data_IF_496540555518
#
_entry.id   IF_496540555518
#
_cell.length_a   1.000
_cell.length_b   1.000
_cell.length_c   1.000
_cell.angle_alpha   90.00
_cell.angle_beta   90.00
_cell.angle_gamma   90.00
#
_symmetry.space_group_name_H-M   'P 1'
#
loop_
_entity.id
_entity.type
_entity.pdbx_description
1 polymer ?
#
# COMPACT_ATOMS: atom_id res chain seq x y z
N UNK A 1 -12.28 -55.95 -2.42
CA UNK A 1 -11.88 -54.26 -3.60
C UNK A 1 -11.89 -53.56 -2.70
N UNK A 2 -10.87 -52.61 -2.88
CA UNK A 2 -10.11 -51.16 -2.05
C UNK A 2 -10.91 -50.34 -2.35
N UNK A 3 -11.85 -49.60 -1.26
CA UNK A 3 -12.69 -48.40 -1.30
C UNK A 3 -11.32 -47.23 -2.29
N UNK A 4 -11.72 -46.70 -3.21
CA UNK A 4 -10.69 -45.61 -3.24
C UNK A 4 -11.31 -44.61 -2.84
N UNK A 5 -10.73 -43.46 -2.21
CA UNK A 5 -11.38 -42.40 -1.59
C UNK A 5 -11.87 -41.42 -2.65
N UNK A 6 -12.64 -41.39 -3.02
CA UNK A 6 -13.69 -40.19 -4.09
C UNK A 6 -12.44 -38.61 -3.98
N UNK A 7 -12.36 -38.14 -4.95
CA UNK A 7 -12.07 -36.54 -5.10
C UNK A 7 -11.78 -35.49 -4.52
N UNK A 8 -13.32 -35.73 -4.00
CA UNK A 8 -13.42 -34.86 -2.28
C UNK A 8 -12.84 -34.78 -1.55
N UNK A 9 -12.06 -36.14 -1.05
CA UNK A 9 -11.45 -36.19 0.06
C UNK A 9 -9.69 -35.47 -0.04
N UNK A 10 -8.87 -35.63 -1.46
CA UNK A 10 -8.36 -34.99 -1.65
C UNK A 10 -8.26 -33.41 -1.40
N UNK A 11 -9.32 -33.30 -2.01
CA UNK A 11 -9.63 -31.78 -1.65
C UNK A 11 -9.75 -30.71 -0.41
N UNK A 12 -10.07 -31.84 0.31
CA UNK A 12 -10.53 -31.34 2.50
C UNK A 12 -9.02 -31.57 2.92
N UNK A 13 -8.15 -32.90 2.34
CA UNK A 13 -6.77 -32.97 2.92
C UNK A 13 -5.41 -31.81 2.34
N UNK A 14 -5.75 -31.08 1.14
CA UNK A 14 -5.13 -30.35 0.75
C UNK A 14 -5.44 -28.89 1.32
N UNK A 15 -6.49 -28.47 1.48
CA UNK A 15 -7.16 -27.44 2.43
C UNK A 15 -6.72 -27.33 3.83
N UNK A 16 -6.90 -28.11 4.38
CA UNK A 16 -6.36 -28.46 5.90
C UNK A 16 -4.90 -28.59 5.89
N UNK A 17 -4.38 -29.27 5.12
CA UNK A 17 -2.51 -28.65 4.79
C UNK A 17 -2.45 -27.52 4.46
N UNK A 18 -2.70 -26.62 3.68
CA UNK A 18 -2.81 -25.43 3.29
C UNK A 18 -2.90 -24.63 4.70
N UNK A 19 -4.12 -24.58 5.20
CA UNK A 19 -4.74 -24.42 6.57
C UNK A 19 -3.43 -23.89 7.17
N UNK A 20 -3.15 -25.24 7.74
CA UNK A 20 -2.07 -25.72 8.89
C UNK A 20 -1.11 -24.91 7.97
N UNK A 21 -0.08 -25.13 7.06
CA UNK A 21 1.32 -24.09 6.86
C UNK A 21 0.71 -22.80 6.94
N UNK A 22 -0.33 -22.40 6.64
CA UNK A 22 -0.67 -20.58 6.94
C UNK A 22 -0.75 -20.36 8.40
N UNK A 23 -1.28 -21.14 8.39
CA UNK A 23 -1.66 -20.97 10.71
C UNK A 23 -0.37 -21.10 11.38
N UNK A 24 0.36 -22.30 11.16
CA UNK A 24 1.73 -22.64 11.71
C UNK A 24 2.39 -21.59 11.60
N UNK A 25 2.48 -20.35 10.72
CA UNK A 25 3.23 -18.92 10.55
C UNK A 25 2.51 -17.86 10.64
N UNK A 26 1.95 -17.88 11.59
CA UNK A 26 1.08 -16.35 11.79
C UNK A 26 1.66 -15.24 11.52
N UNK A 27 3.03 -15.13 11.38
CA UNK A 27 3.71 -13.77 10.54
C UNK A 27 3.86 -13.82 9.12
N UNK A 28 3.15 -14.85 8.28
CA UNK A 28 3.22 -15.06 6.56
C UNK A 28 1.68 -14.01 6.30
N UNK A 29 0.46 -14.49 7.33
CA UNK A 29 -0.60 -13.74 7.23
C UNK A 29 -0.59 -12.45 7.50
N UNK A 30 -0.07 -12.10 8.00
CA UNK A 30 0.12 -10.57 8.09
C UNK A 30 0.68 -9.64 6.99
N UNK A 31 1.94 -10.58 6.75
CA UNK A 31 3.08 -10.13 6.09
C UNK A 31 2.07 -10.38 4.71
N UNK A 32 1.38 -11.23 3.98
CA UNK A 32 0.71 -11.16 3.35
C UNK A 32 -0.32 -10.66 2.80
N UNK A 33 -1.23 -9.89 4.16
CA UNK A 33 -2.42 -8.63 3.90
C UNK A 33 -1.67 -7.59 3.77
N UNK A 34 -0.46 -7.47 4.36
CA UNK A 34 0.68 -6.35 4.23
C UNK A 34 1.03 -5.72 2.62
N UNK A 35 0.96 -6.69 2.20
CA UNK A 35 1.75 -6.74 0.94
C UNK A 35 0.57 -6.39 -0.13
N UNK A 36 -0.65 -6.85 0.00
CA UNK A 36 -1.92 -7.15 -0.73
C UNK A 36 -2.89 -5.78 -0.76
N UNK A 37 -2.67 -4.97 0.60
CA UNK A 37 -3.13 -4.02 0.98
C UNK A 37 -2.48 -2.54 0.16
N UNK A 38 -0.45 -3.29 0.66
CA UNK A 38 0.38 -2.15 0.02
C UNK A 38 0.40 -1.74 -1.50
N UNK A 39 -0.26 -3.19 -2.31
CA UNK A 39 -0.11 -3.02 -3.93
C UNK A 39 -1.56 -2.34 -4.27
N UNK A 40 -2.47 -2.81 -3.94
CA UNK A 40 -3.88 -1.80 -3.95
C UNK A 40 -3.76 -0.66 -4.00
N UNK A 41 -3.12 -0.10 -2.87
CA UNK A 41 -2.65 1.51 -2.20
C UNK A 41 -2.11 1.97 -3.19
N UNK A 42 -0.97 1.44 -3.72
CA UNK A 42 -0.15 2.01 -4.50
C UNK A 42 -0.45 1.87 -5.98
N UNK A 43 -1.82 0.85 -6.40
CA UNK A 43 -2.55 1.52 -7.14
C UNK A 43 -3.82 2.79 -7.51
N UNK A 44 -3.96 2.89 -6.63
CA UNK A 44 -4.78 4.15 -6.52
C UNK A 44 -4.45 5.40 -6.39
N UNK A 45 -3.00 5.17 -6.00
CA UNK A 45 -1.94 6.52 -5.77
C UNK A 45 -1.48 6.25 -6.98
N UNK A 46 -1.38 5.61 -7.97
CA UNK A 46 -0.69 5.45 -9.39
C UNK A 46 -2.14 6.18 -10.19
N UNK A 47 -3.10 5.73 -9.90
CA UNK A 47 -4.02 6.17 -10.65
C UNK A 47 -4.87 7.83 -10.32
N UNK A 48 -4.36 8.60 -9.58
CA UNK A 48 -4.18 9.91 -9.09
C UNK A 48 -2.99 10.42 -10.07
N UNK A 49 -1.77 9.63 -9.87
CA UNK A 49 -0.90 10.43 -10.54
C UNK A 49 -0.82 10.57 -12.24
N UNK A 50 -1.33 9.12 -12.57
CA UNK A 50 -1.60 8.94 -14.27
C UNK A 50 -2.42 9.55 -15.05
N UNK A 51 -3.87 9.07 -14.65
CA UNK A 51 -5.10 9.31 -14.57
C UNK A 51 -5.75 10.53 -14.72
N UNK A 52 -5.61 11.04 -13.46
CA UNK A 52 -5.50 12.52 -13.05
C UNK A 52 -4.52 13.96 -13.37
N UNK A 53 -3.35 13.60 -12.72
CA UNK A 53 -2.56 14.51 -12.63
C UNK A 53 -1.55 14.63 -14.05
N UNK A 54 -1.97 14.12 -14.57
CA UNK A 54 -0.82 13.58 -16.24
C UNK A 54 -1.64 14.56 -16.86
N UNK A 55 -3.13 14.25 -17.52
CA UNK A 55 -4.13 14.41 -18.07
C UNK A 55 -4.22 16.27 -17.75
N UNK A 56 -4.24 16.29 -16.47
CA UNK A 56 -3.93 18.00 -15.93
C UNK A 56 -3.09 19.02 -16.44
N UNK A 57 -2.00 18.01 -16.55
CA UNK A 57 -0.50 18.96 -16.67
C UNK A 57 -0.21 18.90 -18.19
N UNK A 58 -1.15 18.07 -18.96
CA UNK A 58 -1.27 17.51 -20.82
C UNK A 58 -1.08 18.92 -20.88
N UNK A 59 -1.93 20.02 -21.28
CA UNK A 59 -1.95 21.48 -21.77
C UNK A 59 -1.19 22.16 -22.01
N UNK A 60 -0.06 21.91 -20.56
CA UNK A 60 0.94 22.86 -20.34
C UNK A 60 2.32 22.34 -21.30
N UNK A 61 2.67 21.56 -21.91
CA UNK A 61 3.26 21.11 -23.29
C UNK A 61 2.62 20.98 -24.65
N UNK A 62 3.36 22.03 -25.17
CA UNK A 62 3.39 21.96 -26.33
C UNK A 62 3.90 21.26 -27.60
N UNK A 63 2.62 20.46 -28.42
CA UNK A 63 3.31 19.32 -29.46
C UNK A 63 2.82 18.23 -29.05
N UNK A 64 2.41 17.68 -27.97
CA UNK A 64 2.45 15.88 -27.74
C UNK A 64 2.15 15.88 -26.17
N UNK A 65 1.72 14.87 -26.05
CA UNK A 65 1.90 14.31 -24.29
C UNK A 65 2.85 14.67 -23.59
N UNK A 66 2.93 14.92 -22.60
CA UNK A 66 4.32 14.94 -21.42
C UNK A 66 5.35 13.68 -21.79
N UNK A 67 4.18 12.97 -21.58
CA UNK A 67 5.31 11.36 -21.51
C UNK A 67 5.51 10.70 -22.88
N UNK A 68 5.24 11.56 -24.47
CA UNK A 68 5.98 11.64 -25.31
C UNK A 68 7.01 12.66 -25.51
N UNK A 69 7.32 13.28 -24.69
CA UNK A 69 9.01 14.65 -24.60
C UNK A 69 9.89 13.17 -24.65
N UNK A 70 10.11 13.03 -26.13
CA UNK A 70 12.16 12.71 -26.60
C UNK A 70 12.08 13.36 -27.33
N UNK A 71 13.23 13.95 -26.66
CA UNK A 71 14.92 14.09 -27.47
C UNK A 71 15.93 13.46 -28.42
N UNK A 72 15.88 13.40 -30.06
CA UNK A 72 16.98 12.79 -30.32
C UNK A 72 18.50 13.11 -29.86
N UNK A 73 18.86 12.00 -29.46
CA UNK A 73 20.14 11.75 -29.18
C UNK A 73 20.94 11.07 -30.17
N UNK A 74 22.17 10.94 -31.22
CA UNK A 74 22.92 10.03 -31.40
C UNK A 74 22.13 9.30 -32.55
N UNK A 75 21.73 7.95 -32.43
CA UNK A 75 21.06 7.05 -32.73
C UNK A 75 19.85 6.52 -31.84
N UNK A 76 19.88 7.00 -31.08
CA UNK A 76 18.62 6.92 -29.64
C UNK A 76 17.74 8.17 -29.68
N UNK A 77 16.42 8.01 -29.17
CA UNK A 77 15.78 9.02 -28.25
C UNK A 77 15.76 8.71 -26.92
N UNK A 78 16.47 10.24 -26.11
CA UNK A 78 15.94 10.44 -24.66
C UNK A 78 14.71 10.77 -24.53
N UNK A 79 14.09 9.49 -23.55
CA UNK A 79 12.53 9.75 -23.55
C UNK A 79 12.48 10.50 -22.04
N UNK A 80 12.55 11.80 -21.98
CA UNK A 80 12.73 12.88 -20.99
C UNK A 80 11.32 13.14 -20.03
N UNK A 81 10.24 12.79 -21.18
CA UNK A 81 8.61 12.39 -20.58
C UNK A 81 8.91 11.26 -19.99
N UNK A 82 9.32 10.18 -19.89
CA UNK A 82 9.55 8.77 -18.97
C UNK A 82 10.03 9.18 -17.75
N UNK A 83 10.95 9.89 -17.55
CA UNK A 83 11.44 10.55 -16.57
C UNK A 83 11.06 11.01 -15.83
N UNK A 84 10.09 11.87 -16.15
CA UNK A 84 9.19 13.00 -15.63
C UNK A 84 8.34 12.01 -14.71
N UNK A 85 8.06 11.30 -15.31
CA UNK A 85 6.24 10.64 -15.12
C UNK A 85 7.01 9.96 -13.88
N UNK A 86 8.26 8.71 -13.92
CA UNK A 86 8.60 8.35 -12.78
C UNK A 86 8.74 9.42 -11.62
N UNK A 87 9.52 10.07 -11.96
CA UNK A 87 10.01 11.40 -10.85
C UNK A 87 8.37 11.47 -9.98
N UNK A 88 7.76 12.42 -10.80
CA UNK A 88 6.29 12.47 -9.81
C UNK A 88 5.57 11.44 -9.58
N UNK A 89 5.67 10.79 -10.02
CA UNK A 89 4.89 9.26 -9.86
C UNK A 89 5.47 8.78 -8.18
N UNK A 90 7.22 9.11 -8.48
CA UNK A 90 7.66 8.23 -6.58
C UNK A 90 7.46 9.47 -6.07
N UNK A 91 7.35 11.04 -6.18
CA UNK A 91 7.33 11.88 -5.16
C UNK A 91 5.61 12.13 -4.44
N UNK A 92 4.45 11.38 -5.83
CA UNK A 92 3.17 11.44 -4.97
C UNK A 92 2.90 9.80 -4.12
N UNK A 93 3.99 9.19 -4.44
CA UNK A 93 3.62 8.32 -3.40
C UNK A 93 4.61 7.70 -1.88
N UNK A 94 5.45 8.60 -2.45
CA UNK A 94 6.46 9.25 -0.92
C UNK A 94 5.34 10.27 -0.20
N UNK A 95 5.11 11.11 -0.63
CA UNK A 95 4.02 11.83 -0.54
C UNK A 95 2.72 11.37 0.24
N UNK A 96 1.99 10.73 0.12
CA UNK A 96 0.91 9.73 0.74
C UNK A 96 1.72 8.87 1.79
N UNK A 97 2.36 8.12 1.59
CA UNK A 97 3.07 7.49 2.54
C UNK A 97 3.33 8.78 4.05
N UNK A 98 4.29 9.41 3.69
CA UNK A 98 4.36 10.68 5.15
C UNK A 98 2.96 10.81 5.01
N UNK A 99 1.87 11.43 4.56
CA UNK A 99 0.34 11.84 5.11
C UNK A 99 0.05 10.51 5.85
N UNK A 100 0.42 9.46 5.09
CA UNK A 100 -0.21 8.42 6.32
C UNK A 100 0.51 8.15 7.73
N UNK A 101 1.76 8.19 7.73
CA UNK A 101 2.05 8.29 8.83
C UNK A 101 2.13 9.22 9.64
N UNK A 102 1.88 10.46 9.32
CA UNK A 102 1.39 11.73 9.96
C UNK A 102 0.13 11.08 10.30
N UNK A 103 -0.65 10.62 9.85
CA UNK A 103 -2.01 10.57 10.54
C UNK A 103 -2.06 9.48 11.28
N UNK A 104 -1.31 8.09 11.74
CA UNK A 104 -0.65 7.68 12.25
C UNK A 104 -0.49 8.11 13.59
N UNK A 105 0.68 8.78 13.48
CA UNK A 105 1.54 9.37 14.49
C UNK A 105 0.56 10.48 15.46
N UNK A 106 -0.21 10.89 14.49
CA UNK A 106 -1.82 11.78 15.38
C UNK A 106 -2.27 10.80 16.66
N UNK A 107 -3.00 9.94 15.22
CA UNK A 107 -3.96 8.65 16.48
C UNK A 107 -3.28 8.59 17.51
N UNK A 108 -1.92 7.70 17.51
CA UNK A 108 -1.19 7.28 18.75
C UNK A 108 -1.10 8.38 20.00
N UNK A 109 -0.89 9.52 19.60
CA UNK A 109 -0.40 10.69 20.54
C UNK A 109 -2.35 11.11 21.50
N UNK A 110 -3.32 10.71 20.55
CA UNK A 110 -4.44 11.13 21.05
C UNK A 110 -4.53 9.83 21.94
N UNK A 111 -4.97 8.73 21.74
CA UNK A 111 -4.73 7.79 22.68
C UNK A 111 -4.05 7.64 23.90
N UNK A 112 -2.66 7.98 23.98
CA UNK A 112 -1.97 7.75 24.82
C UNK A 112 -2.10 8.78 26.10
N UNK A 113 -2.54 10.34 25.30
CA UNK A 113 -3.20 11.07 26.02
C UNK A 113 -4.58 11.01 26.79
N UNK A 114 -5.20 10.17 26.12
CA UNK A 114 -7.09 9.65 27.00
C UNK A 114 -5.98 9.26 28.23
N UNK A 115 -5.42 7.82 27.96
CA UNK A 115 -5.47 7.35 29.05
C UNK A 115 -4.88 7.70 30.14
N UNK A 116 -4.18 8.48 29.95
CA UNK A 116 -3.03 9.17 31.36
C UNK A 116 -4.16 10.16 32.00
N UNK A 117 -5.14 10.95 31.30
CA UNK A 117 -6.17 11.93 31.90
C UNK A 117 -6.88 11.19 32.89
N UNK A 118 -7.14 9.87 31.96
CA UNK A 118 -8.37 9.03 32.88
C UNK A 118 -7.54 8.23 34.53
N UNK A 119 -6.67 7.53 34.36
CA UNK A 119 -5.64 7.12 34.93
C UNK A 119 -5.19 8.56 36.17
N UNK A 120 -5.11 9.55 36.04
CA UNK A 120 -4.77 11.10 36.82
C UNK A 120 -6.53 11.46 37.57
N UNK A 121 -7.41 10.68 36.76
CA UNK A 121 -8.46 11.29 37.61
C UNK A 121 -9.54 10.14 38.70
N UNK A 122 -8.47 8.98 38.91
CA UNK A 122 -9.08 7.67 39.68
C UNK A 122 -8.17 7.90 40.85
N UNK A 123 -7.33 8.77 41.04
CA UNK A 123 -5.95 8.75 42.24
C UNK A 123 -6.49 9.81 43.08
N UNK A 124 -7.02 10.94 43.03
CA UNK A 124 -7.88 11.76 44.21
C UNK A 124 -8.39 10.98 45.45
N UNK A 125 -9.02 9.75 45.39
CA UNK A 125 -9.63 9.39 46.34
C UNK A 125 -9.43 8.13 47.04
N UNK A 126 -8.42 7.48 46.67
CA UNK A 126 -7.63 6.34 48.12
C UNK A 126 -6.73 6.93 48.70
N UNK A 127 -6.45 7.80 49.26
CA UNK A 127 -5.23 8.88 49.98
C UNK A 127 -5.44 9.51 51.21
N UNK A 128 -7.10 9.26 51.07
CA UNK A 128 -7.88 10.69 51.95
C UNK A 128 -8.88 9.92 53.42
#
# INVERSE_FOLDING_TARGET
MKYLPGPVMFFRRWLREFKEFFFQKGNALNLAIAVVVGTQFQQIVDAISKDLLMPLLNPLVRGGGWQSLAIPYFDGELAIGRILDVVLNSLLVGWALFLIIKVINRSERLATSGVEKLRGLESPESDA
#
